data_IF_844451790353
#
_entry.id   IF_844451790353
#
_cell.length_a   1.000
_cell.length_b   1.000
_cell.length_c   1.000
_cell.angle_alpha   90.00
_cell.angle_beta   90.00
_cell.angle_gamma   90.00
#
_symmetry.space_group_name_H-M   'P 1'
#
loop_
_entity.id
_entity.type
_entity.pdbx_description
1 polymer ?
#
# COMPACT_ATOMS: atom_id res chain seq x y z
N UNK A 1 -0.59 -1.17 -2.93
CA UNK A 1 -0.76 -1.57 -4.60
C UNK A 1 -1.23 -3.07 -3.89
N UNK A 2 -2.06 -3.78 -5.35
CA UNK A 2 -1.90 -4.67 -5.66
C UNK A 2 -2.49 -5.21 -6.74
N UNK A 3 -2.45 -6.60 -7.31
CA UNK A 3 -2.66 -6.91 -8.36
C UNK A 3 -3.91 -8.38 -8.44
N UNK A 4 -4.47 -8.44 -9.24
CA UNK A 4 -5.12 -9.86 -9.51
C UNK A 4 -4.47 -11.23 -9.76
N UNK A 5 -4.69 -12.06 -8.92
CA UNK A 5 -4.41 -13.40 -9.72
C UNK A 5 -5.01 -13.95 -10.61
N UNK A 6 -5.32 -14.22 -12.10
CA UNK A 6 -5.87 -14.76 -12.46
C UNK A 6 -5.82 -16.63 -12.99
N UNK A 7 -6.49 -16.87 -12.56
CA UNK A 7 -7.03 -18.55 -12.47
C UNK A 7 -6.35 -18.66 -13.80
N UNK A 8 -5.87 -20.53 -13.76
CA UNK A 8 -6.12 -20.90 -15.26
C UNK A 8 -7.28 -21.14 -15.28
N UNK A 9 -7.99 -21.52 -16.25
CA UNK A 9 -9.08 -21.89 -17.06
C UNK A 9 -9.44 -23.07 -15.77
N UNK A 10 -11.37 -23.04 -15.78
CA UNK A 10 -11.63 -23.78 -15.17
C UNK A 10 -11.83 -23.81 -13.71
N UNK A 11 -11.47 -22.70 -13.05
CA UNK A 11 -11.20 -22.37 -11.49
C UNK A 11 -12.00 -21.12 -11.12
N UNK A 12 -13.67 -20.91 -11.12
CA UNK A 12 -14.00 -19.99 -10.95
C UNK A 12 -13.98 -19.68 -9.04
N UNK A 13 -13.95 -18.99 -8.70
CA UNK A 13 -13.41 -18.37 -7.48
C UNK A 13 -12.23 -19.49 -6.58
N UNK A 14 -11.43 -18.41 -6.24
CA UNK A 14 -11.42 -17.31 -5.17
C UNK A 14 -10.26 -16.35 -5.62
N UNK A 15 -10.54 -15.46 -6.31
CA UNK A 15 -9.28 -14.62 -6.46
C UNK A 15 -8.79 -13.30 -5.24
N UNK A 16 -8.36 -13.77 -4.23
CA UNK A 16 -7.57 -13.11 -3.50
C UNK A 16 -6.99 -12.01 -4.27
N UNK A 17 -7.33 -10.70 -3.21
CA UNK A 17 -6.58 -9.59 -3.74
C UNK A 17 -5.11 -9.56 -3.13
N UNK A 18 -3.83 -9.81 -3.89
CA UNK A 18 -2.74 -9.60 -3.49
C UNK A 18 -2.04 -8.29 -3.32
N UNK A 19 -2.35 -7.97 -1.88
CA UNK A 19 -1.79 -6.88 -1.23
C UNK A 19 0.17 -7.15 -1.29
N UNK A 20 0.77 -6.11 -2.25
CA UNK A 20 2.30 -6.07 -2.36
C UNK A 20 2.82 -5.08 -1.50
N UNK A 21 2.34 -3.89 -1.15
CA UNK A 21 2.88 -3.44 -0.60
C UNK A 21 1.60 -1.84 0.08
N UNK A 22 1.45 -1.86 1.44
CA UNK A 22 0.89 -0.82 2.32
C UNK A 22 1.88 0.56 1.91
N UNK A 23 1.44 1.74 1.57
CA UNK A 23 2.38 3.30 1.67
C UNK A 23 1.38 3.78 2.43
N UNK A 24 2.86 4.45 2.93
CA UNK A 24 2.21 5.81 4.32
C UNK A 24 2.70 7.10 3.95
N UNK A 25 1.80 7.70 4.02
CA UNK A 25 1.64 9.21 3.32
C UNK A 25 1.23 9.74 4.47
N UNK A 26 1.73 11.17 5.03
CA UNK A 26 1.66 11.92 5.85
C UNK A 26 2.68 12.90 6.32
N UNK A 27 2.42 13.01 7.76
CA UNK A 27 3.22 14.32 8.43
C UNK A 27 4.36 13.25 9.20
N UNK A 28 5.86 13.18 9.07
CA UNK A 28 6.62 12.49 9.54
C UNK A 28 6.33 11.96 11.26
N UNK A 29 6.23 12.86 11.67
CA UNK A 29 6.34 13.00 13.62
C UNK A 29 5.51 11.38 13.92
N UNK A 30 3.90 12.18 12.63
CA UNK A 30 3.04 11.14 13.18
C UNK A 30 3.00 9.89 12.64
N UNK A 31 2.99 9.64 11.21
CA UNK A 31 3.38 8.13 10.33
C UNK A 31 4.62 7.20 11.86
N UNK A 32 5.79 7.79 12.19
CA UNK A 32 6.30 7.23 13.66
C UNK A 32 5.66 7.37 14.44
N UNK A 33 4.92 7.72 15.37
CA UNK A 33 3.83 7.60 16.26
C UNK A 33 3.27 6.38 15.87
N UNK A 34 2.97 6.50 14.79
CA UNK A 34 1.49 5.27 14.65
C UNK A 34 2.40 4.32 14.25
N UNK A 35 2.89 3.98 13.51
CA UNK A 35 3.80 2.99 13.23
C UNK A 35 4.88 2.56 13.41
N UNK A 36 5.73 3.28 14.53
CA UNK A 36 6.90 2.80 15.00
C UNK A 36 8.34 2.14 14.18
N UNK A 37 8.36 0.81 15.09
CA UNK A 37 8.97 0.04 14.32
C UNK A 37 8.49 -0.55 13.01
N UNK A 38 7.34 -0.99 12.68
CA UNK A 38 6.66 -1.27 11.13
C UNK A 38 6.68 -0.59 10.25
N UNK A 39 7.48 0.79 10.44
CA UNK A 39 7.50 1.82 9.63
C UNK A 39 8.69 1.66 8.21
N UNK A 40 8.72 1.33 7.45
CA UNK A 40 10.20 1.22 6.48
C UNK A 40 10.27 2.95 5.63
N UNK A 41 11.36 3.52 5.87
CA UNK A 41 11.62 4.81 5.51
C UNK A 41 12.70 5.08 4.21
N UNK A 42 13.34 3.89 4.33
CA UNK A 42 14.32 3.40 3.30
C UNK A 42 14.17 4.32 2.00
N UNK A 43 12.76 4.52 0.99
CA UNK A 43 12.66 5.30 0.24
C UNK A 43 12.71 6.91 0.36
N UNK A 44 13.18 7.12 1.71
CA UNK A 44 12.80 8.68 2.18
C UNK A 44 14.11 8.87 3.00
N UNK A 45 15.40 8.37 2.87
CA UNK A 45 16.36 8.53 4.06
C UNK A 45 16.32 10.31 4.51
N UNK A 46 16.03 11.55 3.63
CA UNK A 46 16.35 12.42 3.78
C UNK A 46 15.10 13.06 3.63
N UNK A 47 14.48 12.73 4.76
CA UNK A 47 12.72 13.44 5.08
C UNK A 47 12.69 14.67 5.87
N UNK A 48 13.88 15.07 6.35
CA UNK A 48 14.55 16.14 6.69
C UNK A 48 13.79 16.05 8.00
N UNK A 49 13.31 17.48 8.81
CA UNK A 49 12.58 17.37 10.26
C UNK A 49 11.50 16.75 10.64
N UNK A 50 11.07 16.71 11.73
CA UNK A 50 9.72 15.96 11.77
C UNK A 50 8.22 16.70 11.62
N UNK A 51 8.58 17.37 11.58
CA UNK A 51 7.28 18.30 10.74
C UNK A 51 7.22 18.53 9.04
N UNK A 52 7.78 17.82 8.50
CA UNK A 52 7.84 17.66 7.15
C UNK A 52 6.43 16.34 6.90
N UNK A 53 6.08 16.99 5.55
CA UNK A 53 5.18 15.25 5.01
C UNK A 53 6.15 14.64 3.87
N UNK A 54 5.37 13.28 3.73
CA UNK A 54 6.54 12.19 3.03
C UNK A 54 5.02 11.46 2.39
N UNK A 55 5.36 11.03 0.93
CA UNK A 55 4.50 9.91 0.70
C UNK A 55 5.58 8.83 0.14
N UNK A 56 6.45 8.57 0.99
CA UNK A 56 7.82 7.61 0.26
C UNK A 56 7.52 6.62 1.45
N UNK A 57 7.15 6.61 2.25
CA UNK A 57 7.29 5.55 3.58
C UNK A 57 6.02 4.22 3.14
N UNK A 58 6.76 3.04 3.63
CA UNK A 58 5.25 1.63 3.36
C UNK A 58 5.60 0.60 4.66
N UNK A 59 4.98 0.14 5.01
CA UNK A 59 5.04 -0.72 5.81
C UNK A 59 6.03 -2.01 5.91
N UNK A 60 6.40 -2.56 6.79
CA UNK A 60 6.97 -3.88 6.85
C UNK A 60 6.17 -5.22 6.33
N UNK A 61 5.52 -5.14 6.83
CA UNK A 61 4.09 -5.78 6.77
C UNK A 61 2.89 -5.84 5.55
N UNK A 62 2.21 -6.63 5.12
CA UNK A 62 1.46 -6.26 4.47
C UNK A 62 -0.38 -6.49 4.41
N UNK A 63 -0.41 -6.25 6.01
CA UNK A 63 -1.63 -6.85 6.92
C UNK A 63 -2.40 -4.96 6.44
N UNK A 64 -3.17 -5.40 6.14
CA UNK A 64 -4.48 -4.00 6.10
C UNK A 64 -5.37 -3.52 7.24
N UNK A 65 -5.60 -4.68 7.78
CA UNK A 65 -6.44 -4.88 9.09
C UNK A 65 -5.15 -4.28 10.50
N UNK A 66 -4.04 -4.93 10.43
CA UNK A 66 -3.03 -4.36 11.24
C UNK A 66 -2.81 -3.07 11.43
N UNK A 67 -2.54 -2.13 9.94
CA UNK A 67 -2.52 -0.97 10.06
C UNK A 67 -3.19 -0.21 9.80
N UNK A 68 -5.05 -0.70 10.26
CA UNK A 68 -6.18 0.45 10.44
C UNK A 68 -5.67 -0.03 11.86
N UNK A 69 -6.13 -0.86 12.70
CA UNK A 69 -5.78 -1.61 14.14
C UNK A 69 -5.03 -0.18 14.72
N UNK A 70 -3.54 -0.26 14.35
CA UNK A 70 -2.62 0.83 14.63
C UNK A 70 -3.22 2.57 14.65
N UNK A 71 -3.83 2.82 13.13
CA UNK A 71 -4.19 4.18 13.20
C UNK A 71 -5.35 3.83 14.15
N UNK A 72 -6.25 3.43 14.08
CA UNK A 72 -7.73 2.97 15.32
C UNK A 72 -7.29 3.52 16.96
N UNK A 73 -6.00 2.93 17.22
CA UNK A 73 -5.40 2.56 18.46
C UNK A 73 -4.60 4.38 19.10
N UNK A 74 -4.14 4.75 17.97
CA UNK A 74 -4.26 6.28 18.41
C UNK A 74 -4.79 7.42 17.65
N UNK A 75 -6.02 6.76 18.13
CA UNK A 75 -7.03 8.08 18.00
C UNK A 75 -7.69 8.63 16.22
N UNK A 76 -7.50 7.26 15.32
CA UNK A 76 -7.51 7.76 13.85
C UNK A 76 -9.09 7.39 13.89
N UNK A 77 -9.44 7.94 12.88
CA UNK A 77 -10.85 7.37 12.02
C UNK A 77 -11.03 7.31 10.65
N UNK A 78 -11.20 6.38 10.18
CA UNK A 78 -11.22 6.22 8.52
C UNK A 78 -12.93 7.26 7.59
N UNK A 79 -12.37 7.97 7.12
CA UNK A 79 -12.85 9.07 6.75
C UNK A 79 -13.27 9.06 4.85
N UNK A 80 -12.96 8.23 4.21
CA UNK A 80 -13.27 8.06 2.88
C UNK A 80 -12.15 7.33 2.12
N UNK A 81 -12.41 6.24 1.48
CA UNK A 81 -11.63 5.41 0.57
C UNK A 81 -12.01 5.85 -0.98
N UNK A 82 -10.88 5.76 -1.57
CA UNK A 82 -10.63 5.64 -3.12
C UNK A 82 -9.87 4.22 -3.54
N UNK A 83 -10.59 3.69 -4.97
CA UNK A 83 -9.91 2.85 -5.88
C UNK A 83 -9.49 3.32 -7.16
N UNK A 84 -8.03 3.10 -7.77
CA UNK A 84 -8.18 3.65 -8.84
C UNK A 84 -7.39 2.38 -9.41
N UNK A 85 -7.19 2.28 -10.77
CA UNK A 85 -6.87 1.13 -11.43
C UNK A 85 -6.16 1.85 -12.90
N UNK A 86 -4.93 1.35 -13.37
CA UNK A 86 -4.17 1.47 -14.42
C UNK A 86 -3.51 0.47 -15.25
N UNK A 87 -3.42 0.40 -16.27
CA UNK A 87 -2.97 -0.64 -17.10
C UNK A 87 -1.50 -0.25 -17.00
N UNK A 88 -0.58 -1.35 -16.80
CA UNK A 88 0.40 -1.30 -17.53
C UNK A 88 0.89 -1.39 -18.40
N UNK A 89 2.11 -0.97 -18.86
CA UNK A 89 2.56 -0.44 -20.16
C UNK A 89 2.71 -2.18 -21.10
N UNK A 90 2.20 -2.34 -21.90
CA UNK A 90 2.60 -4.10 -22.52
C UNK A 90 3.79 -4.28 -23.34
N UNK A 91 4.80 -3.51 -22.44
CA UNK A 91 6.38 -3.94 -23.18
C UNK A 91 7.20 -3.60 -21.88
N UNK A 92 6.97 -3.92 -21.07
CA UNK A 92 7.74 -3.79 -19.54
C UNK A 92 8.56 -5.50 -19.81
N UNK A 93 9.93 -5.34 -20.22
CA UNK A 93 10.87 -6.44 -19.76
C UNK A 93 10.43 -7.51 -18.15
N UNK A 94 9.69 -7.87 -17.84
CA UNK A 94 8.96 -8.58 -16.84
C UNK A 94 10.33 -9.61 -16.67
N UNK A 95 10.59 -9.41 -15.38
CA UNK A 95 11.45 -10.33 -14.49
C UNK A 95 10.92 -11.96 -14.87
N UNK A 96 11.98 -12.56 -14.97
CA UNK A 96 11.66 -13.85 -15.45
C UNK A 96 10.76 -14.79 -14.21
N UNK A 97 10.11 -15.84 -14.48
CA UNK A 97 8.42 -15.72 -13.44
C UNK A 97 7.66 -14.69 -13.09
N UNK A 98 7.82 -13.43 -13.56
CA UNK A 98 6.22 -12.93 -13.75
C UNK A 98 5.22 -13.19 -14.45
N UNK A 99 3.91 -13.36 -14.13
CA UNK A 99 2.92 -13.96 -14.94
C UNK A 99 2.79 -12.33 -15.42
N UNK A 100 2.59 -12.28 -17.18
CA UNK A 100 2.48 -11.14 -17.36
C UNK A 100 1.20 -10.52 -17.45
N UNK A 101 -0.08 -11.21 -17.34
CA UNK A 101 -1.48 -10.76 -16.86
C UNK A 101 -1.49 -10.49 -15.87
N UNK A 102 -0.73 -10.83 -14.51
CA UNK A 102 -1.07 -9.79 -12.96
C UNK A 102 -0.30 -9.14 -12.63
N UNK A 103 0.62 -8.23 -13.88
CA UNK A 103 1.30 -7.08 -13.82
C UNK A 103 0.43 -6.10 -14.60
N UNK A 104 -0.31 -6.60 -15.59
CA UNK A 104 -1.24 -6.19 -16.56
C UNK A 104 -1.97 -4.87 -16.09
N UNK A 105 -2.17 -4.77 -14.53
CA UNK A 105 -3.35 -4.22 -14.13
C UNK A 105 -2.85 -3.41 -12.86
N UNK A 106 -2.55 -2.31 -12.63
CA UNK A 106 -2.10 -1.91 -11.16
C UNK A 106 -3.25 -1.31 -10.63
N UNK A 107 -3.59 -1.71 -9.35
CA UNK A 107 -4.55 -1.46 -8.65
C UNK A 107 -3.84 -0.61 -7.38
N UNK A 108 -4.50 0.41 -7.70
CA UNK A 108 -3.86 1.33 -6.05
C UNK A 108 -5.45 1.95 -5.09
N UNK A 109 -5.54 0.95 -4.27
CA UNK A 109 -6.49 1.48 -3.31
C UNK A 109 -5.81 2.51 -1.67
N UNK A 110 -6.68 3.21 -1.52
CA UNK A 110 -6.52 4.37 -0.65
C UNK A 110 -6.87 4.53 -0.17
N UNK A 111 -6.95 4.92 1.61
CA UNK A 111 -7.68 5.24 2.67
C UNK A 111 -7.24 6.34 3.55
N UNK A 112 -8.09 7.23 3.97
CA UNK A 112 -8.10 8.34 4.29
C UNK A 112 -8.14 8.55 5.41
N UNK A 113 -7.59 8.45 6.60
CA UNK A 113 -7.51 8.69 8.17
C UNK A 113 -7.50 10.24 8.75
N UNK A 114 -8.12 10.87 9.88
CA UNK A 114 -8.07 11.93 10.43
C UNK A 114 -8.09 11.36 12.04
N UNK A 115 -7.50 12.30 12.62
CA UNK A 115 -6.81 12.81 14.33
C UNK A 115 -7.73 13.92 14.04
N UNK A 116 -8.35 14.27 15.56
CA UNK A 116 -9.05 16.04 15.83
C UNK A 116 -7.50 16.77 16.60
#
# INVERSE_FOLDING_TARGET
RGSFQFGRDGLADVKFRKITRLLVHGRVATCREVFGDTLNESRDPDHGGPDRYTARFFLKHVFIEQAFDMLQENGFRCVGSCGSGTAGSVNENLKPGVDSEENRWNHYNEFIFVRD
#
